data_IF_649194410202
#
_entry.id   IF_649194410202
#
_cell.length_a   1.000
_cell.length_b   1.000
_cell.length_c   1.000
_cell.angle_alpha   90.00
_cell.angle_beta   90.00
_cell.angle_gamma   90.00
#
_symmetry.space_group_name_H-M   'P 1'
#
loop_
_entity.id
_entity.type
_entity.pdbx_description
1 polymer ?
#
# COMPACT_ATOMS: atom_id res chain seq x y z
N UNK A 1 12.50 13.39 9.41
CA UNK A 1 13.37 12.09 9.00
C UNK A 1 12.64 10.77 9.30
N UNK A 2 12.63 10.15 7.83
CA UNK A 2 12.16 9.11 7.70
C UNK A 2 13.27 7.86 7.69
N UNK A 3 12.85 7.12 8.39
CA UNK A 3 14.03 5.92 8.47
C UNK A 3 13.53 5.03 7.13
N UNK A 4 14.58 5.35 6.71
CA UNK A 4 14.96 4.61 5.51
C UNK A 4 14.46 2.63 5.01
N UNK A 5 13.16 2.23 5.32
CA UNK A 5 12.95 1.16 5.43
C UNK A 5 13.11 0.49 4.15
N UNK A 6 14.07 -0.34 3.89
CA UNK A 6 14.26 -1.00 2.61
C UNK A 6 13.35 -2.26 2.73
N UNK A 7 12.75 -2.85 1.64
CA UNK A 7 11.89 -3.23 1.92
C UNK A 7 12.05 -4.77 0.30
N UNK A 8 13.72 -5.10 1.25
CA UNK A 8 14.20 -6.34 0.96
C UNK A 8 12.82 -7.72 0.47
N UNK A 9 12.75 -8.21 -0.80
CA UNK A 9 11.28 -9.23 -1.10
C UNK A 9 11.74 -10.32 -0.71
N UNK A 10 11.20 -10.95 0.15
CA UNK A 10 12.06 -12.68 0.41
C UNK A 10 10.87 -13.75 -0.29
N UNK A 11 9.60 -13.04 -0.21
CA UNK A 11 8.62 -13.93 -1.10
C UNK A 11 7.79 -13.07 -1.55
N UNK A 12 6.84 -13.79 -2.30
CA UNK A 12 5.34 -13.49 -2.92
C UNK A 12 4.23 -14.42 -3.21
N UNK A 13 3.14 -13.59 -2.85
CA UNK A 13 1.71 -14.67 -2.57
C UNK A 13 1.04 -14.09 -3.53
N UNK A 14 0.20 -15.15 -4.11
CA UNK A 14 -0.87 -14.25 -4.56
C UNK A 14 -2.26 -14.58 -3.55
N UNK A 15 -3.07 -13.51 -3.67
CA UNK A 15 -4.25 -13.34 -3.05
C UNK A 15 -5.41 -12.82 -3.98
N UNK A 16 -6.45 -13.30 -3.76
CA UNK A 16 -8.17 -13.31 -4.21
C UNK A 16 -8.94 -12.47 -3.23
N UNK A 17 -8.64 -12.63 -2.26
CA UNK A 17 -9.54 -11.87 -0.69
C UNK A 17 -8.22 -11.42 0.26
N UNK A 18 -8.88 -11.05 1.89
CA UNK A 18 -7.92 -10.60 2.40
C UNK A 18 -7.56 -11.67 3.21
N UNK A 19 -8.58 -12.68 3.16
CA UNK A 19 -8.18 -13.72 4.09
C UNK A 19 -7.02 -14.86 3.44
N UNK A 20 -6.74 -14.21 2.30
CA UNK A 20 -5.11 -15.52 1.77
C UNK A 20 -3.89 -14.08 2.13
N UNK A 21 -4.23 -13.12 2.81
CA UNK A 21 -3.02 -12.25 3.48
C UNK A 21 -3.39 -12.89 4.79
N UNK A 22 -1.60 -13.60 5.19
CA UNK A 22 -1.58 -13.76 6.74
C UNK A 22 -0.31 -12.81 6.79
N UNK A 23 -0.36 -11.51 8.33
CA UNK A 23 0.51 -11.60 8.70
C UNK A 23 1.37 -11.99 9.82
N UNK A 24 2.03 -13.29 9.23
CA UNK A 24 2.48 -14.89 10.10
C UNK A 24 3.60 -13.38 10.79
N UNK A 25 4.02 -13.61 11.88
CA UNK A 25 5.09 -13.29 12.76
C UNK A 25 6.16 -14.10 12.59
N UNK A 26 6.45 -14.59 11.29
CA UNK A 26 8.15 -15.04 10.84
C UNK A 26 8.71 -14.09 10.41
N UNK A 27 9.70 -13.96 11.77
CA UNK A 27 10.34 -12.86 12.11
C UNK A 27 11.07 -12.12 10.56
N UNK A 28 11.33 -11.20 10.12
CA UNK A 28 11.86 -10.27 9.34
C UNK A 28 11.66 -10.66 7.72
N UNK A 29 10.69 -11.51 7.27
CA UNK A 29 10.46 -11.81 5.99
C UNK A 29 9.61 -10.79 5.56
N UNK A 30 9.87 -10.09 4.01
CA UNK A 30 9.19 -8.91 3.41
C UNK A 30 8.43 -10.15 2.62
N UNK A 31 7.12 -10.17 2.73
CA UNK A 31 6.24 -10.68 1.40
C UNK A 31 5.62 -9.67 0.62
N UNK A 32 5.64 -10.10 -0.81
CA UNK A 32 4.60 -9.35 -1.50
C UNK A 32 3.35 -9.89 -1.78
N UNK A 33 2.64 -9.76 -1.60
CA UNK A 33 1.29 -9.86 -2.30
C UNK A 33 0.85 -9.83 -3.77
N UNK A 34 0.58 -10.40 -4.41
CA UNK A 34 -0.09 -10.15 -6.33
C UNK A 34 -1.46 -10.59 -6.01
N UNK A 35 -2.04 -9.42 -6.69
CA UNK A 35 -3.80 -9.90 -6.47
C UNK A 35 -3.73 -11.10 -7.71
N UNK A 36 -4.70 -11.55 -7.62
CA UNK A 36 -5.04 -12.44 -8.70
C UNK A 36 -5.99 -11.92 -9.77
N UNK A 37 -7.01 -11.04 -9.43
CA UNK A 37 -7.42 -10.38 -9.93
C UNK A 37 -6.84 -9.16 -10.61
N UNK A 38 -7.27 -9.31 -11.84
CA UNK A 38 -6.26 -8.11 -12.45
C UNK A 38 -7.05 -6.33 -12.37
N UNK A 39 -8.70 -6.20 -11.58
CA UNK A 39 -9.12 -5.39 -11.53
C UNK A 39 -9.44 -5.51 -10.09
N UNK A 40 -8.81 -5.15 -8.98
CA UNK A 40 -8.63 -5.30 -8.20
C UNK A 40 -8.67 -3.28 -8.09
N UNK A 41 -9.61 -2.51 -7.72
CA UNK A 41 -9.95 -1.18 -7.97
C UNK A 41 -8.57 -0.45 -7.75
N UNK A 42 -8.27 -0.96 -6.23
CA UNK A 42 -7.49 0.12 -5.48
C UNK A 42 -6.24 -0.31 -5.51
N UNK A 43 -5.27 -1.58 -5.65
CA UNK A 43 -4.11 -1.76 -5.45
C UNK A 43 -3.58 -2.39 -6.75
N UNK A 44 -2.16 -2.71 -7.23
CA UNK A 44 -1.56 -3.80 -7.94
C UNK A 44 -0.78 -4.71 -7.24
N UNK A 45 -0.80 -4.52 -5.69
CA UNK A 45 0.01 -5.26 -4.73
C UNK A 45 0.19 -4.45 -3.48
N UNK A 46 1.00 -5.86 -2.60
CA UNK A 46 0.89 -4.84 -1.08
C UNK A 46 1.97 -5.74 -0.85
N UNK A 47 3.25 -5.14 -0.23
CA UNK A 47 3.99 -5.32 0.22
C UNK A 47 3.78 -5.08 2.59
N UNK A 48 4.46 -6.64 2.99
CA UNK A 48 3.93 -6.66 4.19
C UNK A 48 5.26 -7.51 5.04
N UNK A 49 6.00 -6.38 5.48
CA UNK A 49 7.36 -6.31 6.78
C UNK A 49 7.06 -6.36 8.18
N UNK A 50 7.61 -7.44 8.83
CA UNK A 50 7.74 -7.21 10.26
C UNK A 50 9.18 -6.98 10.51
N UNK A 51 8.95 -6.42 11.12
CA UNK A 51 9.97 -5.73 11.69
C UNK A 51 10.41 -5.32 13.33
N UNK A 52 11.06 -5.88 14.08
CA UNK A 52 11.11 -5.37 15.85
C UNK A 52 9.60 -4.73 16.03
N UNK A 53 8.77 -5.62 16.35
CA UNK A 53 7.46 -5.38 16.65
C UNK A 53 6.68 -4.69 16.05
N UNK A 54 6.78 -3.99 14.55
CA UNK A 54 6.48 -3.31 14.25
C UNK A 54 5.98 -4.24 13.05
N UNK A 55 4.78 -3.69 12.14
CA UNK A 55 4.49 -4.17 10.91
C UNK A 55 4.25 -3.49 9.75
N UNK A 56 4.99 -3.02 8.97
CA UNK A 56 5.05 -2.37 7.68
C UNK A 56 4.31 -2.83 6.88
N UNK A 57 3.21 -1.85 6.05
CA UNK A 57 2.35 -2.01 5.28
C UNK A 57 2.48 -1.07 4.00
N UNK A 58 3.06 -1.86 2.91
CA UNK A 58 2.94 -0.51 1.44
C UNK A 58 1.72 -1.06 0.48
N UNK A 59 1.29 -0.77 0.62
CA UNK A 59 0.11 -1.31 -0.85
C UNK A 59 0.82 -0.37 -1.86
N UNK A 60 0.44 -0.50 -3.07
CA UNK A 60 1.47 -0.45 -4.54
C UNK A 60 0.39 -0.32 -5.40
N UNK A 61 0.00 1.21 -5.91
CA UNK A 61 -0.63 1.39 -6.86
C UNK A 61 0.28 2.00 -7.96
N UNK A 62 0.22 1.11 -9.55
CA UNK A 62 0.97 1.52 -11.04
C UNK A 62 -0.34 2.13 -11.30
N UNK A 63 0.46 3.38 -12.15
CA UNK A 63 -0.53 4.54 -13.02
C UNK A 63 -0.10 5.26 -13.70
N UNK A 64 -0.17 5.19 -15.09
CA UNK A 64 -0.21 6.28 -15.92
C UNK A 64 -0.83 7.58 -15.48
N UNK A 65 -1.87 7.80 -15.04
CA UNK A 65 -2.35 8.99 -14.44
C UNK A 65 -2.76 9.30 -13.45
N UNK A 66 -2.05 9.67 -12.28
CA UNK A 66 -2.32 10.08 -10.85
C UNK A 66 -3.59 10.87 -10.25
N UNK A 67 -3.77 12.04 -11.59
CA UNK A 67 -4.34 13.08 -11.36
C UNK A 67 -6.18 12.62 -11.71
N UNK A 68 -5.57 11.73 -12.76
CA UNK A 68 -7.00 11.67 -13.75
C UNK A 68 -7.51 9.81 -13.08
N UNK A 69 -6.98 9.26 -12.53
CA UNK A 69 -7.28 8.07 -11.49
C UNK A 69 -7.86 7.95 -10.72
N UNK A 70 -9.33 7.02 -10.32
CA UNK A 70 -10.00 7.57 -9.27
C UNK A 70 -9.18 6.62 -8.08
N UNK A 71 -9.60 7.73 -7.20
CA UNK A 71 -8.77 7.89 -5.52
C UNK A 71 -8.46 6.43 -4.60
N UNK A 72 -7.48 6.04 -5.56
CA UNK A 72 -7.43 4.03 -5.18
C UNK A 72 -6.67 4.06 -3.80
N UNK A 73 -6.58 5.12 -2.68
CA UNK A 73 -5.88 5.28 -1.39
C UNK A 73 -7.39 5.34 -0.71
N UNK A 74 -8.41 6.34 -1.13
CA UNK A 74 -9.63 5.99 -0.53
C UNK A 74 -10.60 4.97 -0.70
N UNK A 75 -9.97 3.61 -2.10
CA UNK A 75 -10.82 2.49 -2.11
C UNK A 75 -10.26 1.53 -1.57
N UNK A 76 -8.67 1.84 -1.24
CA UNK A 76 -8.20 0.66 -0.60
C UNK A 76 -8.79 0.83 0.94
N UNK A 77 -8.91 2.15 1.61
CA UNK A 77 -9.04 2.45 2.97
C UNK A 77 -10.31 2.10 3.20
N UNK A 78 -11.58 2.35 2.18
CA UNK A 78 -12.49 2.13 2.56
C UNK A 78 -12.94 0.33 2.13
N UNK A 79 -12.06 -0.08 1.70
CA UNK A 79 -12.77 -1.59 0.97
C UNK A 79 -12.13 -2.61 1.56
N UNK A 80 -10.43 -2.37 1.33
CA UNK A 80 -9.58 -3.33 1.50
C UNK A 80 -9.01 -3.36 3.00
N UNK A 81 -8.68 -2.22 3.84
CA UNK A 81 -8.05 -2.02 5.01
C UNK A 81 -9.03 -2.24 6.02
N UNK A 82 -10.58 -2.05 6.15
CA UNK A 82 -11.13 -2.04 7.30
C UNK A 82 -11.12 -3.64 7.52
N UNK A 83 -11.02 -4.60 6.56
CA UNK A 83 -11.12 -5.97 6.74
C UNK A 83 -9.92 -6.50 7.39
N UNK A 84 -8.75 -6.20 6.25
CA UNK A 84 -7.01 -6.18 6.64
C UNK A 84 -6.62 -6.04 8.23
N UNK A 85 -6.87 -4.63 8.48
CA UNK A 85 -6.65 -4.58 10.06
C UNK A 85 -7.23 -5.43 11.06
N UNK A 86 -8.30 -6.14 10.71
CA UNK A 86 -9.04 -7.06 11.73
C UNK A 86 -8.23 -8.20 11.63
N UNK A 87 -7.17 -8.71 10.77
CA UNK A 87 -6.34 -9.65 10.93
C UNK A 87 -5.32 -9.26 11.48
N UNK A 88 -4.70 -7.63 11.98
CA UNK A 88 -3.70 -7.78 12.62
C UNK A 88 -3.50 -7.92 13.97
N UNK A 89 -2.47 -8.39 14.26
CA UNK A 89 -2.21 -8.92 15.79
C UNK A 89 -2.49 -7.33 16.88
N UNK A 90 -3.07 -7.38 17.46
CA UNK A 90 -3.42 -6.62 18.26
C UNK A 90 -2.22 -5.67 19.21
N UNK A 91 -1.19 -6.82 19.23
CA UNK A 91 0.24 -6.02 19.85
C UNK A 91 1.30 -5.46 18.80
N UNK A 92 0.91 -5.78 17.95
CA UNK A 92 1.61 -4.74 16.77
C UNK A 92 1.33 -3.59 16.51
N UNK A 93 2.61 -2.58 16.70
CA UNK A 93 2.54 -1.21 15.84
C UNK A 93 2.45 -1.26 14.52
N UNK A 94 1.17 -0.81 13.64
CA UNK A 94 1.08 -0.70 12.07
C UNK A 94 2.08 0.95 11.65
N UNK A 95 2.45 1.08 10.48
CA UNK A 95 3.02 1.78 9.76
C UNK A 95 2.36 1.65 8.03
N UNK A 96 1.99 2.34 7.61
CA UNK A 96 1.35 2.37 6.46
C UNK A 96 1.97 3.27 5.29
N UNK A 97 2.68 3.02 4.24
CA UNK A 97 3.31 3.64 2.90
C UNK A 97 2.08 3.17 1.93
N UNK A 98 1.54 4.38 1.47
CA UNK A 98 0.94 3.94 0.21
C UNK A 98 1.77 4.58 -0.88
N UNK A 99 2.28 3.67 -1.93
CA UNK A 99 3.39 3.72 -3.14
C UNK A 99 2.41 3.58 -4.01
N UNK A 100 2.54 5.05 -4.85
CA UNK A 100 2.23 5.50 -6.47
C UNK A 100 3.47 5.34 -7.32
N UNK A 101 3.59 4.42 -7.92
CA UNK A 101 4.53 4.33 -9.33
C UNK A 101 4.09 5.14 -10.53
N UNK A 102 4.48 5.74 -11.16
CA UNK A 102 3.55 6.90 -12.11
C UNK A 102 4.76 7.24 -13.55
N UNK A 103 4.01 7.94 -14.64
CA UNK A 103 4.77 8.43 -15.43
C UNK A 103 5.77 10.00 -14.64
N UNK A 104 5.66 10.31 -13.71
CA UNK A 104 6.40 11.47 -13.46
C UNK A 104 6.74 10.45 -11.74
N UNK A 105 8.35 11.88 -11.37
CA UNK A 105 8.10 12.00 -10.27
C UNK A 105 7.08 12.66 -9.37
N UNK A 106 6.91 12.49 -7.88
CA UNK A 106 6.04 13.66 -7.05
C UNK A 106 6.70 13.36 -5.98
N UNK A 107 6.36 14.28 -5.34
CA UNK A 107 6.68 14.38 -3.52
C UNK A 107 6.00 13.25 -2.55
N UNK A 108 7.12 12.47 -1.45
CA UNK A 108 5.98 12.34 -0.19
C UNK A 108 5.51 13.00 0.28
N UNK A 109 4.27 12.72 0.71
CA UNK A 109 3.17 13.37 1.50
C UNK A 109 2.55 12.80 2.63
N UNK A 110 2.76 13.01 3.92
CA UNK A 110 2.43 12.79 5.34
C UNK A 110 0.53 13.45 5.18
N UNK A 111 -0.29 12.05 5.36
CA UNK A 111 -1.31 12.16 5.03
C UNK A 111 -2.17 11.44 6.44
N UNK A 112 -3.25 12.49 6.99
CA UNK A 112 -3.65 12.35 8.64
C UNK A 112 -4.96 11.63 8.65
N UNK A 113 -4.98 11.12 9.49
CA UNK A 113 -5.62 9.99 9.78
C UNK A 113 -7.83 11.18 9.13
N UNK A 114 -8.61 10.35 8.83
CA UNK A 114 -10.07 11.27 8.86
C UNK A 114 -10.86 10.16 9.07
N UNK A 115 -11.64 10.82 9.97
CA UNK A 115 -12.75 10.10 10.67
C UNK A 115 -14.00 10.76 10.18
N UNK A 116 -14.81 9.78 10.13
CA UNK A 116 -16.19 10.43 9.86
C UNK A 116 -16.77 10.18 11.28
N UNK A 117 -17.45 11.52 11.35
CA UNK A 117 -18.19 11.57 12.50
C UNK A 117 -20.02 11.02 12.07
N UNK A 118 -20.62 9.88 12.75
CA UNK A 118 -22.07 9.63 12.68
C UNK A 118 -22.83 9.32 13.89
N UNK A 119 -23.97 9.74 14.04
CA UNK A 119 -25.39 9.67 15.04
C UNK A 119 -24.80 9.25 15.77
N UNK A 120 -24.19 7.80 15.92
CA UNK A 120 -24.11 6.83 17.24
C UNK A 120 -22.65 6.23 17.23
N UNK A 121 -21.49 6.84 16.36
CA UNK A 121 -20.23 6.23 16.52
C UNK A 121 -19.19 7.09 15.85
N UNK A 122 -17.96 7.02 15.66
CA UNK A 122 -17.02 7.29 15.10
C UNK A 122 -16.26 6.37 13.89
N UNK A 123 -15.96 6.63 12.44
CA UNK A 123 -15.89 5.37 11.65
C UNK A 123 -14.81 6.14 11.17
N UNK A 124 -13.56 5.42 11.12
CA UNK A 124 -12.37 5.65 10.69
C UNK A 124 -12.31 5.82 9.07
N UNK A 125 -11.98 6.41 8.16
CA UNK A 125 -12.08 6.61 6.84
C UNK A 125 -10.68 6.00 5.92
N UNK A 126 -9.50 6.21 6.50
CA UNK A 126 -8.22 6.45 6.53
C UNK A 126 -7.54 6.48 7.72
N UNK A 127 -6.97 5.52 8.34
CA UNK A 127 -5.33 5.97 9.30
C UNK A 127 -4.17 6.95 8.70
N UNK A 128 -3.63 7.13 9.64
CA UNK A 128 -2.25 7.86 9.39
C UNK A 128 -1.38 7.05 8.39
N UNK A 129 -0.98 7.76 7.78
CA UNK A 129 0.05 7.01 6.22
C UNK A 129 0.96 8.38 5.91
N UNK A 130 1.97 7.62 5.06
CA UNK A 130 2.91 8.40 4.04
C UNK A 130 2.22 7.91 2.74
N UNK A 131 2.21 9.12 1.71
CA UNK A 131 1.70 8.77 0.22
C UNK A 131 3.43 8.83 -0.45
N UNK A 132 3.77 7.73 -0.55
CA UNK A 132 5.05 7.83 -1.79
C UNK A 132 4.79 7.99 -3.28
N UNK A 133 5.43 9.08 -3.74
CA UNK A 133 5.18 9.02 -5.60
C UNK A 133 6.45 8.81 -6.23
N UNK A 134 6.76 7.50 -6.83
CA UNK A 134 8.16 7.57 -7.91
C UNK A 134 7.39 7.20 -9.23
N UNK A 135 8.13 7.55 -9.72
CA UNK A 135 8.82 7.74 -11.53
C UNK A 135 8.91 5.90 -11.74
N UNK A 136 8.22 6.09 -13.06
CA UNK A 136 8.65 4.76 -13.77
C UNK A 136 10.09 4.23 -13.70
N UNK A 137 10.68 5.60 -14.32
CA UNK A 137 12.43 5.30 -14.05
C UNK A 137 13.20 4.74 -13.24
N UNK A 138 12.34 5.10 -11.99
CA UNK A 138 13.20 4.70 -10.72
C UNK A 138 12.98 3.65 -10.30
N UNK A 139 11.68 2.91 -10.76
CA UNK A 139 11.78 1.68 -10.66
C UNK A 139 12.24 0.84 -11.83
N UNK A 140 11.74 1.06 -13.13
CA UNK A 140 12.57 0.29 -14.31
C UNK A 140 12.69 1.59 -15.60
N UNK A 141 13.92 1.70 -15.63
CA UNK A 141 13.86 2.51 -16.86
C UNK A 141 13.43 2.26 -18.01
N UNK A 142 13.59 1.02 -18.36
CA UNK A 142 13.16 -0.22 -19.62
C UNK A 142 11.71 0.58 -20.17
N UNK A 143 10.66 0.12 -18.70
CA UNK A 143 9.51 0.44 -18.82
C UNK A 143 9.63 2.14 -18.96
N UNK A 144 9.93 3.05 -18.03
CA UNK A 144 9.72 4.44 -18.73
C UNK A 144 10.43 4.83 -20.11
N UNK A 145 11.49 3.81 -20.80
CA UNK A 145 12.14 4.02 -22.05
C UNK A 145 10.67 3.83 -22.91
N UNK A 146 10.12 2.78 -22.64
CA UNK A 146 8.81 2.41 -23.53
C UNK A 146 7.57 3.04 -24.00
N UNK A 147 7.04 3.90 -22.44
CA UNK A 147 6.12 4.14 -22.14
C UNK A 147 6.60 5.80 -22.24
N UNK A 148 7.50 6.76 -22.80
CA UNK A 148 7.57 7.79 -23.17
C UNK A 148 7.81 7.87 -24.15
N UNK A 149 8.04 7.29 -25.51
CA UNK A 149 7.67 7.00 -26.76
C UNK A 149 6.41 6.85 -27.42
N UNK A 150 5.04 7.42 -26.39
CA UNK A 150 3.87 7.01 -26.98
C UNK A 150 3.07 8.75 -26.84
#
# INVERSE_FOLDING_TARGET
MANSIGFKVDSHQFFSGVEDINFSLSGGTCTFYLPRKWNQKSIDGLLALYKTGMLYIAPIQITFDKEGHSDSEGAFFSGIWPELKSNIPNNLNVVIIFIWITCKNGADEEVEMKIKKLRNRDVEINPDYISVVTGFANVNRDIDRYLSQV
#
